data_IF_946592578563
#
_entry.id   IF_946592578563
#
_cell.length_a   1.000
_cell.length_b   1.000
_cell.length_c   1.000
_cell.angle_alpha   90.00
_cell.angle_beta   90.00
_cell.angle_gamma   90.00
#
_symmetry.space_group_name_H-M   'P 1'
#
loop_
_entity.id
_entity.type
_entity.pdbx_description
1 polymer ?
#
# COMPACT_ATOMS: atom_id res chain seq x y z
N UNK A 1 -2.46 55.97 13.88
CA UNK A 1 -2.87 54.44 12.90
C UNK A 1 -3.94 53.72 13.24
N UNK A 2 -5.43 53.98 13.23
CA UNK A 2 -6.00 52.68 13.64
C UNK A 2 -5.94 51.28 12.94
N UNK A 3 -5.49 50.83 13.93
CA UNK A 3 -5.65 49.26 13.62
C UNK A 3 -6.92 48.74 12.94
N UNK A 4 -6.94 48.25 12.13
CA UNK A 4 -8.24 47.84 11.67
C UNK A 4 -8.44 46.70 12.34
N UNK A 5 -9.07 45.55 12.63
CA UNK A 5 -9.52 44.40 13.13
C UNK A 5 -8.72 43.54 12.29
N UNK A 6 -7.58 43.10 13.00
CA UNK A 6 -6.73 41.72 12.48
C UNK A 6 -7.91 40.69 11.77
N UNK A 7 -7.11 40.54 10.44
CA UNK A 7 -7.94 39.25 9.83
C UNK A 7 -7.16 38.33 10.12
N UNK A 8 -7.76 36.85 9.55
CA UNK A 8 -7.21 35.44 9.77
C UNK A 8 -5.77 35.74 8.48
N UNK A 9 -5.88 36.47 7.64
CA UNK A 9 -5.11 36.51 6.78
C UNK A 9 -3.75 37.70 7.01
N UNK A 10 -3.55 37.95 8.22
CA UNK A 10 -2.92 39.35 8.99
C UNK A 10 -1.70 38.43 9.26
N UNK A 11 -1.99 37.24 9.81
CA UNK A 11 -0.95 36.24 11.04
C UNK A 11 0.42 35.63 10.44
N UNK A 12 1.46 35.61 10.92
CA UNK A 12 2.63 35.00 10.05
C UNK A 12 2.54 33.83 9.41
N UNK A 13 3.22 33.73 8.08
CA UNK A 13 3.21 32.57 7.34
C UNK A 13 2.91 31.10 8.33
N UNK A 14 3.58 31.05 9.79
CA UNK A 14 3.78 29.90 10.39
C UNK A 14 2.48 29.28 10.59
N UNK A 15 1.34 30.25 11.05
CA UNK A 15 -0.06 30.22 11.51
C UNK A 15 -1.29 29.49 10.73
N UNK A 16 -0.63 30.31 9.70
CA UNK A 16 -1.25 30.27 8.01
C UNK A 16 -1.04 28.68 7.85
N UNK A 17 0.43 28.69 7.68
CA UNK A 17 0.66 27.37 7.23
C UNK A 17 -0.16 25.91 7.64
N UNK A 18 0.19 26.39 9.45
CA UNK A 18 -0.82 24.70 10.21
C UNK A 18 -1.80 25.17 9.76
N UNK A 19 -2.67 26.15 9.52
CA UNK A 19 -4.34 26.66 9.33
C UNK A 19 -4.29 25.61 7.62
N UNK A 20 -3.40 26.37 7.20
CA UNK A 20 -3.99 25.08 5.60
C UNK A 20 -3.29 23.81 5.28
N UNK A 21 -2.76 22.88 6.29
CA UNK A 21 -2.22 21.45 6.68
C UNK A 21 -3.95 21.28 7.22
N UNK A 22 -4.33 21.80 8.32
CA UNK A 22 -5.85 21.94 9.02
C UNK A 22 -6.96 21.47 7.63
N UNK A 23 -7.07 22.60 7.01
CA UNK A 23 -7.82 22.29 6.41
C UNK A 23 -7.59 21.32 4.86
N UNK A 24 -6.73 20.91 4.05
CA UNK A 24 -6.15 19.72 3.05
C UNK A 24 -6.44 20.89 1.85
N UNK A 25 -5.88 20.54 0.90
CA UNK A 25 -5.30 21.19 -0.67
C UNK A 25 -6.75 21.78 -1.43
N UNK A 26 -8.04 21.30 -0.93
CA UNK A 26 -9.27 21.80 -1.36
C UNK A 26 -9.42 23.03 -0.55
N UNK A 27 -9.50 22.81 0.83
CA UNK A 27 -9.45 24.59 1.61
C UNK A 27 -8.47 25.32 1.75
N UNK A 28 -7.00 24.90 0.94
CA UNK A 28 -6.16 25.84 1.34
C UNK A 28 -6.28 26.49 0.24
N UNK A 29 -6.88 26.27 -1.58
CA UNK A 29 -6.82 26.78 -2.89
C UNK A 29 -8.39 27.52 -2.45
N UNK A 30 -9.05 27.20 -1.63
CA UNK A 30 -10.20 28.21 -1.70
C UNK A 30 -9.84 29.19 -0.33
N UNK A 31 -8.78 28.26 0.53
CA UNK A 31 -7.99 30.15 1.66
C UNK A 31 -7.47 31.22 0.44
N UNK A 32 -7.03 30.55 0.06
CA UNK A 32 -5.73 31.37 -0.91
C UNK A 32 -6.63 32.33 -2.00
N UNK A 33 -8.01 31.60 -2.30
CA UNK A 33 -8.71 32.83 -3.43
C UNK A 33 -9.02 33.86 -2.59
N UNK A 34 -9.45 34.00 -1.13
CA UNK A 34 -10.55 35.04 -0.21
C UNK A 34 -9.08 35.95 0.26
N UNK A 35 -7.76 35.58 0.78
CA UNK A 35 -6.96 35.69 1.34
C UNK A 35 -5.37 36.16 1.05
N UNK A 36 -5.02 37.13 0.64
CA UNK A 36 -3.74 37.09 0.25
C UNK A 36 -2.42 37.44 0.95
N UNK A 37 -2.48 36.69 2.45
CA UNK A 37 -2.07 36.24 3.35
C UNK A 37 -1.86 34.48 3.02
N UNK A 38 -2.84 33.62 3.26
CA UNK A 38 -2.94 32.83 2.59
C UNK A 38 -2.89 31.63 1.22
N UNK A 39 -2.67 32.95 0.08
CA UNK A 39 -2.01 32.90 -1.18
C UNK A 39 -0.66 33.27 -0.88
N UNK A 40 0.10 33.85 -0.55
CA UNK A 40 1.59 34.05 -0.57
C UNK A 40 1.77 32.48 0.60
N UNK A 41 1.40 32.11 1.50
CA UNK A 41 1.82 31.13 1.87
C UNK A 41 2.02 30.02 1.61
N UNK A 42 0.47 29.81 0.67
CA UNK A 42 0.19 28.24 -0.02
C UNK A 42 1.18 27.95 -1.42
N UNK A 43 1.74 29.49 -1.83
CA UNK A 43 2.48 29.61 -3.00
C UNK A 43 4.00 29.72 -2.66
N UNK A 44 4.42 29.57 -1.24
CA UNK A 44 5.33 29.79 -1.08
C UNK A 44 6.09 28.54 -0.92
N UNK A 45 7.23 28.53 -2.09
CA UNK A 45 7.84 26.68 -1.97
C UNK A 45 8.46 26.52 -0.34
N UNK A 46 9.24 27.58 0.41
CA UNK A 46 9.67 27.29 1.23
C UNK A 46 9.03 27.14 2.83
N UNK A 47 7.58 26.88 2.83
CA UNK A 47 6.69 26.41 3.70
C UNK A 47 6.65 24.82 3.88
N UNK A 48 7.10 24.44 2.27
CA UNK A 48 6.89 23.25 2.18
C UNK A 48 5.95 22.39 1.93
N UNK A 49 4.60 23.04 2.00
CA UNK A 49 3.19 22.73 1.93
C UNK A 49 3.31 21.72 1.18
N UNK A 50 3.26 22.21 0.12
CA UNK A 50 2.85 21.08 -1.43
C UNK A 50 3.46 19.55 -1.04
N UNK A 51 4.80 19.34 -0.51
CA UNK A 51 5.93 18.22 -0.06
C UNK A 51 4.39 17.37 1.12
N UNK A 52 4.31 18.42 1.76
CA UNK A 52 3.89 17.46 2.98
C UNK A 52 2.43 17.00 2.38
N UNK A 53 1.89 17.81 1.81
CA UNK A 53 0.26 17.20 1.48
C UNK A 53 0.05 16.17 0.24
N UNK A 54 1.16 16.41 -0.79
CA UNK A 54 1.50 15.14 -1.63
C UNK A 54 2.04 14.33 -0.81
N UNK A 55 2.80 14.30 0.06
CA UNK A 55 3.45 12.87 0.82
C UNK A 55 1.62 12.11 1.44
N UNK A 56 1.02 13.47 2.22
CA UNK A 56 -0.52 12.83 2.98
C UNK A 56 -1.53 12.30 1.49
N UNK A 57 -1.73 12.77 0.67
CA UNK A 57 -2.61 12.97 -0.08
C UNK A 57 -2.28 10.99 -0.75
N UNK A 58 -1.02 11.54 -1.45
CA UNK A 58 -0.77 10.04 -2.54
C UNK A 58 0.19 9.20 -1.74
N UNK A 59 0.25 9.30 -0.19
CA UNK A 59 0.84 8.05 0.62
C UNK A 59 2.79 7.67 0.06
N UNK A 60 3.38 8.54 -0.66
CA UNK A 60 4.51 8.65 -1.20
C UNK A 60 5.59 9.26 -0.97
N UNK A 61 6.02 9.10 0.46
CA UNK A 61 7.06 9.54 1.40
C UNK A 61 8.65 9.60 0.91
N UNK A 62 8.60 8.95 -0.55
CA UNK A 62 9.71 7.96 -0.75
C UNK A 62 10.09 8.19 -1.98
N UNK A 63 9.28 9.23 -3.02
CA UNK A 63 9.49 10.00 -3.75
C UNK A 63 10.31 10.71 -3.96
N UNK A 64 11.40 11.44 -3.22
CA UNK A 64 11.71 12.63 -3.21
C UNK A 64 13.20 12.71 -4.54
N UNK A 65 13.39 10.92 -4.32
CA UNK A 65 14.51 11.15 -5.76
C UNK A 65 14.13 11.40 -6.87
N UNK A 66 12.46 10.96 -7.33
CA UNK A 66 11.88 11.58 -8.35
C UNK A 66 11.51 12.52 -8.84
N UNK A 67 11.58 13.15 -7.60
CA UNK A 67 10.94 14.74 -7.56
C UNK A 67 11.79 15.88 -7.74
N UNK A 68 13.12 15.62 -7.53
CA UNK A 68 14.08 16.47 -7.98
C UNK A 68 14.46 17.52 -8.94
N UNK A 69 13.45 17.52 -9.90
CA UNK A 69 13.52 17.78 -11.27
C UNK A 69 12.45 19.21 -10.97
N UNK A 70 11.20 18.79 -10.27
CA UNK A 70 9.80 19.84 -10.49
C UNK A 70 9.24 20.22 -9.52
N UNK A 71 9.17 21.24 -8.81
CA UNK A 71 8.61 22.02 -7.65
C UNK A 71 7.30 21.19 -6.82
N UNK A 72 6.89 21.27 -6.41
CA UNK A 72 5.83 20.20 -5.45
C UNK A 72 4.91 20.43 -5.95
N UNK A 73 4.48 21.24 -6.05
CA UNK A 73 3.22 21.95 -6.56
C UNK A 73 2.78 21.40 -7.97
N UNK A 74 3.45 21.69 -8.86
CA UNK A 74 3.20 21.06 -10.56
C UNK A 74 3.40 19.26 -10.02
N UNK A 75 3.85 18.87 -9.48
CA UNK A 75 3.68 17.47 -9.17
C UNK A 75 2.88 17.04 -8.82
N UNK A 76 2.39 17.65 -7.69
CA UNK A 76 0.88 17.30 -6.95
C UNK A 76 -0.39 17.56 -8.34
N UNK A 77 -0.50 18.53 -9.14
CA UNK A 77 -1.11 18.46 -10.25
C UNK A 77 -1.26 17.92 -11.17
N UNK A 78 0.08 17.19 -11.52
CA UNK A 78 0.43 16.05 -12.12
C UNK A 78 0.02 14.99 -11.80
N UNK A 79 0.35 14.58 -10.23
CA UNK A 79 -0.37 13.14 -9.79
C UNK A 79 -1.53 13.04 -9.36
N UNK A 80 -2.57 14.70 -9.48
CA UNK A 80 -4.07 14.47 -9.38
C UNK A 80 -4.60 14.20 -10.53
N UNK A 81 -3.84 14.18 -11.88
CA UNK A 81 -4.52 14.14 -13.21
C UNK A 81 -3.98 12.62 -13.37
N UNK A 82 -3.14 11.96 -12.67
CA UNK A 82 -2.89 10.69 -13.32
C UNK A 82 -3.76 9.92 -13.52
N UNK A 83 -3.52 8.62 -14.80
CA UNK A 83 -4.38 7.50 -15.47
C UNK A 83 -3.96 6.52 -14.56
N UNK A 84 -5.09 5.67 -15.11
CA UNK A 84 -5.14 4.38 -14.65
C UNK A 84 -5.16 3.46 -15.57
N UNK A 85 -4.09 2.92 -15.50
CA UNK A 85 -3.34 1.35 -16.58
C UNK A 85 -4.02 0.22 -15.80
N UNK A 86 -4.11 -0.76 -16.63
CA UNK A 86 -4.08 -2.14 -16.11
C UNK A 86 -3.74 -2.80 -17.16
N UNK A 87 -3.29 -4.35 -17.23
CA UNK A 87 -3.18 -5.01 -17.99
C UNK A 87 -3.19 -6.51 -17.34
N UNK A 88 -2.87 -7.65 -18.05
CA UNK A 88 -2.62 -9.08 -17.31
C UNK A 88 -4.03 -9.92 -18.31
N UNK A 89 -4.39 -10.78 -17.14
CA UNK A 89 -5.49 -11.82 -17.14
C UNK A 89 -6.95 -10.97 -16.69
N UNK A 90 -7.85 -10.88 -18.06
CA UNK A 90 -9.23 -9.85 -17.95
C UNK A 90 -10.59 -10.86 -17.75
N UNK A 91 -10.39 -11.84 -17.25
CA UNK A 91 -11.43 -13.05 -17.00
C UNK A 91 -12.14 -12.37 -15.35
N UNK A 92 -13.58 -12.46 -15.91
CA UNK A 92 -14.29 -11.82 -14.55
C UNK A 92 -14.54 -10.20 -14.39
N UNK A 93 -13.81 -9.24 -16.03
CA UNK A 93 -13.72 -8.01 -16.46
C UNK A 93 -13.03 -7.55 -14.59
N UNK A 94 -11.93 -8.25 -14.27
CA UNK A 94 -11.04 -7.69 -13.05
C UNK A 94 -9.68 -6.35 -13.49
N UNK A 95 -9.96 -6.50 -14.72
CA UNK A 95 -9.29 -4.91 -15.69
C UNK A 95 -9.78 -4.07 -15.36
N UNK A 96 -11.17 -3.98 -15.21
CA UNK A 96 -12.41 -2.60 -15.32
C UNK A 96 -12.00 -1.80 -16.14
N UNK A 97 -12.34 -2.54 -17.51
CA UNK A 97 -12.32 -2.15 -18.82
C UNK A 97 -13.20 -1.75 -19.31
N UNK A 98 -13.71 -0.10 -19.14
CA UNK A 98 -14.94 0.41 -19.86
C UNK A 98 -15.16 0.31 -21.19
N UNK A 99 -14.02 0.43 -21.90
CA UNK A 99 -14.68 0.41 -23.09
C UNK A 99 -13.34 -1.18 -23.73
N UNK A 100 -13.53 -2.63 -24.11
CA UNK A 100 -12.39 -3.26 -24.87
C UNK A 100 -11.50 -2.67 -25.08
N UNK A 101 -10.54 -3.15 -24.46
CA UNK A 101 -9.15 -2.75 -25.01
C UNK A 101 -8.84 -3.40 -26.93
N UNK A 102 -8.49 -2.75 -28.14
CA UNK A 102 -8.14 -2.52 -29.20
C UNK A 102 -7.09 -4.01 -29.06
N UNK A 103 -7.47 -5.40 -30.72
CA UNK A 103 -7.23 -6.19 -30.60
C UNK A 103 -5.10 -6.44 -30.50
N UNK A 104 -4.66 -5.59 -30.98
CA UNK A 104 -2.87 -4.96 -30.52
C UNK A 104 -2.18 -4.61 -29.06
N UNK A 105 -3.48 -4.29 -28.11
CA UNK A 105 -3.17 -4.73 -27.07
C UNK A 105 -3.36 -6.00 -26.37
N UNK A 106 -4.49 -6.71 -27.09
CA UNK A 106 -4.52 -8.15 -26.42
C UNK A 106 -3.53 -9.35 -27.03
N UNK A 107 -3.26 -10.39 -26.40
CA UNK A 107 -2.57 -11.57 -26.52
C UNK A 107 -3.72 -12.88 -26.71
N UNK A 108 -4.80 -12.72 -25.76
CA UNK A 108 -5.91 -13.15 -26.07
C UNK A 108 -7.51 -13.14 -25.79
N UNK A 109 -8.10 -13.84 -25.95
CA UNK A 109 -9.76 -13.41 -25.62
C UNK A 109 -9.42 -12.45 -24.53
N UNK A 110 -8.54 -13.35 -23.30
CA UNK A 110 -9.02 -12.60 -21.58
C UNK A 110 -7.70 -12.26 -21.17
N UNK A 111 -7.14 -11.97 -22.25
CA UNK A 111 -5.22 -11.37 -21.92
C UNK A 111 -4.97 -9.99 -22.23
N UNK A 112 -4.67 -9.46 -21.66
CA UNK A 112 -4.19 -7.82 -22.41
C UNK A 112 -2.90 -7.94 -22.08
N UNK A 113 -1.81 -7.74 -22.94
CA UNK A 113 -0.51 -8.17 -22.60
C UNK A 113 0.14 -6.51 -23.04
N UNK A 114 -0.50 -5.63 -23.24
CA UNK A 114 -0.09 -4.51 -22.94
C UNK A 114 -1.15 -3.31 -21.95
N UNK A 115 -0.53 -2.87 -21.19
CA UNK A 115 -1.14 -1.58 -20.57
C UNK A 115 -2.18 -0.61 -21.04
N UNK A 116 -3.61 -0.90 -20.58
CA UNK A 116 -4.16 -0.18 -21.27
C UNK A 116 -4.97 0.51 -20.32
N UNK A 117 -5.73 1.79 -20.49
CA UNK A 117 -6.51 2.80 -19.84
C UNK A 117 -7.96 2.47 -19.46
N UNK A 118 -7.77 2.54 -17.90
CA UNK A 118 -9.74 2.62 -17.92
C UNK A 118 -9.62 3.61 -17.86
N UNK A 119 -11.04 3.94 -18.85
CA UNK A 119 -11.01 5.37 -19.00
C UNK A 119 -12.30 6.39 -18.20
N UNK A 120 -13.31 4.97 -17.79
CA UNK A 120 -14.36 5.63 -16.40
C UNK A 120 -13.59 6.08 -14.97
N UNK A 121 -12.21 5.90 -14.48
CA UNK A 121 -11.43 6.68 -13.49
C UNK A 121 -10.93 7.94 -13.85
N UNK A 122 -11.02 8.13 -15.27
CA UNK A 122 -10.76 9.51 -15.59
C UNK A 122 -11.40 10.60 -14.69
N UNK A 123 -10.54 12.01 -14.05
CA UNK A 123 -10.99 12.95 -13.11
C UNK A 123 -11.73 12.19 -11.67
N UNK A 124 -11.32 10.71 -11.56
CA UNK A 124 -11.90 10.12 -9.91
C UNK A 124 -10.74 10.49 -9.01
N UNK A 125 -9.50 11.44 -9.54
CA UNK A 125 -8.22 11.72 -8.92
C UNK A 125 -8.30 10.01 -7.72
N UNK A 126 -7.68 8.98 -8.24
CA UNK A 126 -7.29 7.80 -7.91
C UNK A 126 -5.72 7.87 -6.80
N UNK A 127 -5.79 7.66 -5.92
CA UNK A 127 -4.63 7.52 -5.06
C UNK A 127 -3.49 6.55 -4.61
N UNK A 128 -4.62 5.18 -5.08
CA UNK A 128 -4.12 4.03 -4.26
C UNK A 128 -5.01 2.94 -5.03
N UNK A 129 -4.03 2.03 -6.13
CA UNK A 129 -4.55 0.84 -6.36
C UNK A 129 -4.59 -0.72 -5.51
N UNK A 130 -5.18 -1.31 -5.34
CA UNK A 130 -4.66 -2.61 -5.04
C UNK A 130 -5.08 -3.74 -5.92
N UNK A 131 -4.62 -4.86 -6.28
CA UNK A 131 -4.97 -6.06 -7.27
C UNK A 131 -5.32 -7.10 -5.95
N UNK A 132 -6.17 -7.66 -6.06
CA UNK A 132 -6.95 -8.64 -5.24
C UNK A 132 -6.90 -9.92 -6.07
N UNK A 133 -7.30 -11.15 -5.31
CA UNK A 133 -6.77 -12.57 -6.00
C UNK A 133 -7.81 -12.42 -7.42
N UNK A 134 -9.17 -11.80 -7.41
CA UNK A 134 -10.19 -11.98 -8.29
C UNK A 134 -10.68 -10.74 -8.82
N UNK A 135 -10.34 -9.16 -7.88
CA UNK A 135 -10.68 -7.73 -8.35
C UNK A 135 -9.68 -6.82 -8.33
N UNK A 136 -9.92 -6.19 -8.90
CA UNK A 136 -8.79 -4.73 -8.35
C UNK A 136 -9.89 -3.50 -7.76
N UNK A 137 -9.20 -3.08 -6.48
CA UNK A 137 -9.74 -1.91 -5.95
C UNK A 137 -8.82 -0.67 -6.19
N UNK A 138 -9.61 0.59 -6.50
CA UNK A 138 -8.99 1.60 -6.36
C UNK A 138 -9.54 2.64 -5.48
N UNK A 139 -8.75 3.20 -5.20
CA UNK A 139 -8.99 4.25 -3.98
C UNK A 139 -9.03 5.64 -4.60
N UNK A 140 -9.84 6.63 -4.46
CA UNK A 140 -10.08 7.99 -4.45
C UNK A 140 -9.22 9.14 -3.55
N UNK A 141 -8.75 10.30 -3.38
CA UNK A 141 -8.42 10.90 -2.66
C UNK A 141 -9.22 11.64 -1.86
N UNK A 142 -10.58 11.45 -1.66
CA UNK A 142 -11.85 11.83 -0.88
C UNK A 142 -12.53 10.46 -0.41
N UNK A 143 -11.60 9.36 -0.46
CA UNK A 143 -11.78 8.13 0.45
C UNK A 143 -13.22 7.17 -0.38
N UNK A 144 -13.35 7.44 -1.81
CA UNK A 144 -14.30 6.50 -2.25
C UNK A 144 -13.55 5.73 -2.60
N UNK A 145 -14.00 4.33 -2.67
CA UNK A 145 -13.58 2.91 -2.71
C UNK A 145 -14.63 2.24 -4.47
N UNK A 146 -13.84 2.11 -5.50
CA UNK A 146 -14.37 1.35 -6.48
C UNK A 146 -13.53 0.06 -6.82
N UNK A 147 -14.50 -0.79 -7.38
CA UNK A 147 -13.71 -2.13 -7.43
C UNK A 147 -14.19 -2.63 -8.68
N UNK A 148 -13.53 -3.41 -9.40
CA UNK A 148 -13.96 -3.80 -10.56
C UNK A 148 -13.49 -5.51 -10.66
N UNK A 149 -13.81 -6.71 -10.77
CA UNK A 149 -13.82 -8.07 -10.96
C UNK A 149 -15.19 -8.71 -10.02
N UNK A 150 -14.57 -8.81 -9.01
CA UNK A 150 -15.13 -9.95 -7.68
C UNK A 150 -14.34 -10.49 -6.87
N UNK A 151 -15.19 -10.25 -5.62
CA UNK A 151 -14.58 -10.74 -3.85
C UNK A 151 -15.35 -11.86 -3.80
N UNK A 152 -16.80 -12.26 -4.28
CA UNK A 152 -17.52 -12.96 -4.14
C UNK A 152 -17.32 -14.09 -5.46
N UNK A 153 -18.78 -15.46 -5.54
CA UNK A 153 -18.59 -16.35 -7.02
C UNK A 153 -20.09 -15.46 -7.13
N UNK A 154 -20.58 -14.35 -7.07
CA UNK A 154 -22.18 -13.75 -6.97
C UNK A 154 -21.85 -12.63 -7.85
N UNK A 155 -20.64 -12.02 -8.28
CA UNK A 155 -20.80 -10.43 -8.41
C UNK A 155 -20.87 -10.87 -9.93
N UNK A 156 -21.11 -9.66 -10.57
CA UNK A 156 -20.95 -9.18 -12.01
C UNK A 156 -19.50 -8.21 -12.64
N UNK A 157 -19.54 -8.49 -13.59
CA UNK A 157 -17.98 -7.68 -14.39
C UNK A 157 -17.57 -6.20 -14.49
N UNK A 158 -18.73 -5.06 -13.64
CA UNK A 158 -18.73 -4.04 -13.72
C UNK A 158 -17.96 -2.98 -12.89
N UNK A 159 -17.37 -1.75 -12.90
CA UNK A 159 -16.31 -1.25 -12.00
C UNK A 159 -17.75 -0.47 -11.13
N UNK A 160 -17.66 -0.53 -10.01
CA UNK A 160 -18.73 0.05 -9.45
C UNK A 160 -18.03 0.53 -7.79
N UNK A 161 -18.75 1.48 -7.59
CA UNK A 161 -18.11 1.73 -6.02
C UNK A 161 -18.76 1.36 -4.74
N UNK A 162 -18.02 0.84 -3.78
CA UNK A 162 -18.19 0.41 -2.19
C UNK A 162 -19.12 1.15 -1.82
N UNK A 163 -20.15 1.51 -1.00
CA UNK A 163 -20.23 2.17 0.04
C UNK A 163 -19.83 1.84 1.17
N UNK A 164 -18.68 3.26 2.14
CA UNK A 164 -18.49 2.95 3.69
C UNK A 164 -18.85 4.11 4.07
N UNK A 165 -19.49 3.73 5.34
CA UNK A 165 -20.26 4.89 6.01
C UNK A 165 -19.14 6.01 6.63
N UNK A 166 -17.40 5.85 5.83
CA UNK A 166 -17.35 7.17 6.32
C UNK A 166 -16.07 7.38 5.10
N UNK A 167 -15.06 8.35 4.93
CA UNK A 167 -14.31 8.34 4.29
C UNK A 167 -12.77 6.91 3.97
N UNK A 168 -12.68 6.08 3.19
CA UNK A 168 -11.31 5.32 3.42
C UNK A 168 -10.22 5.84 3.62
N UNK A 169 -9.28 5.20 4.43
CA UNK A 169 -7.55 6.37 3.73
C UNK A 169 -6.54 5.12 3.42
N UNK A 170 -6.73 3.81 3.47
CA UNK A 170 -6.20 2.77 3.16
C UNK A 170 -6.75 1.66 2.67
N UNK A 171 -6.29 1.11 1.76
CA UNK A 171 -7.11 -0.30 1.02
C UNK A 171 -6.10 -1.29 1.32
N UNK A 172 -6.47 -2.47 1.28
CA UNK A 172 -5.09 -3.65 1.16
C UNK A 172 -6.25 -4.91 0.69
N UNK A 173 -5.92 -5.90 0.04
CA UNK A 173 -7.08 -7.42 -0.62
C UNK A 173 -6.20 -8.46 -0.30
N UNK A 174 -6.77 -9.53 0.37
CA UNK A 174 -6.40 -11.05 -0.10
C UNK A 174 -6.86 -11.45 -0.78
N UNK A 175 -7.07 -12.63 -1.18
CA UNK A 175 -7.70 -13.40 -2.03
C UNK A 175 -9.08 -13.43 -2.48
N UNK A 176 -10.06 -13.25 -1.74
CA UNK A 176 -11.33 -12.84 -2.01
C UNK A 176 -11.78 -11.85 -0.61
N UNK A 177 -11.22 -11.05 -0.16
CA UNK A 177 -11.32 -9.98 0.79
C UNK A 177 -10.89 -8.61 0.52
N UNK A 178 -11.60 -7.66 0.64
CA UNK A 178 -11.00 -6.15 1.08
C UNK A 178 -10.62 -5.80 2.50
N UNK A 179 -9.79 -5.20 2.65
CA UNK A 179 -9.75 -4.72 4.30
C UNK A 179 -9.60 -3.18 3.80
N UNK A 180 -9.82 -2.42 4.53
CA UNK A 180 -9.66 -0.97 4.31
C UNK A 180 -9.66 -0.19 6.00
N UNK A 181 -9.34 0.99 5.89
CA UNK A 181 -8.44 1.49 7.50
C UNK A 181 -9.59 3.06 6.59
N UNK A 182 -10.15 3.61 7.69
CA UNK A 182 -10.58 4.95 7.68
C UNK A 182 -9.89 6.29 8.12
N UNK A 183 -10.05 6.95 7.53
CA UNK A 183 -9.49 8.16 8.26
C UNK A 183 -9.63 8.61 9.72
N UNK A 184 -11.02 7.95 10.67
CA UNK A 184 -10.92 7.83 11.94
C UNK A 184 -10.27 6.52 12.78
N UNK A 185 -9.61 5.99 11.94
CA UNK A 185 -8.44 4.59 12.82
C UNK A 185 -9.38 3.92 12.58
N UNK A 186 -10.72 3.52 12.14
CA UNK A 186 -11.68 2.57 11.92
C UNK A 186 -11.54 1.44 10.80
N UNK A 187 -11.76 -0.33 10.89
CA UNK A 187 -10.98 -1.29 10.02
C UNK A 187 -12.64 -1.45 9.32
N UNK A 188 -12.61 -1.79 8.15
CA UNK A 188 -14.05 -2.28 7.05
C UNK A 188 -13.60 -3.50 6.74
N UNK A 189 -14.51 -4.34 6.73
CA UNK A 189 -13.89 -5.52 5.60
C UNK A 189 -15.63 -5.99 4.88
N UNK A 190 -14.60 -6.37 3.16
CA UNK A 190 -15.77 -6.67 2.60
C UNK A 190 -15.40 -7.96 1.93
N UNK A 191 -16.54 -9.19 1.61
CA UNK A 191 -16.04 -10.24 0.89
C UNK A 191 -17.43 -10.39 -0.18
N UNK A 192 -18.03 -9.46 0.06
CA UNK A 192 -19.39 -9.78 -0.91
C UNK A 192 -19.61 -8.26 -1.27
N UNK A 193 -19.41 -7.61 -1.94
CA UNK A 193 -20.10 -6.11 -2.04
C UNK A 193 -21.42 -5.92 -2.40
N UNK A 194 -22.58 -6.81 -2.29
CA UNK A 194 -24.10 -6.41 -2.06
C UNK A 194 -23.74 -6.36 -0.97
N UNK A 195 -22.94 -7.13 -0.11
CA UNK A 195 -23.69 -7.14 1.34
C UNK A 195 -22.82 -5.87 1.71
N UNK A 196 -22.04 -4.88 1.12
CA UNK A 196 -21.62 -4.11 2.05
C UNK A 196 -20.48 -4.38 2.12
N UNK A 197 -19.64 -2.94 3.17
CA UNK A 197 -18.72 -2.85 4.08
C UNK A 197 -19.04 -3.14 5.30
N UNK A 198 -18.78 -3.78 5.99
CA UNK A 198 -18.52 -4.51 7.63
C UNK A 198 -17.90 -4.14 8.26
N UNK A 199 -17.74 -3.21 9.79
CA UNK A 199 -17.06 -2.99 10.90
C UNK A 199 -16.24 -4.11 11.20
N UNK A 200 -15.01 -3.85 11.42
CA UNK A 200 -14.62 -4.86 11.72
C UNK A 200 -14.06 -4.15 13.71
N UNK A 201 -14.38 -5.05 14.76
CA UNK A 201 -14.56 -4.69 15.82
C UNK A 201 -13.53 -5.66 16.92
N UNK A 202 -12.63 -5.25 17.12
CA UNK A 202 -11.25 -5.63 17.83
C UNK A 202 -11.95 -6.01 19.70
N UNK A 203 -11.97 -7.23 19.86
CA UNK A 203 -11.71 -7.70 20.80
C UNK A 203 -11.17 -8.21 21.84
N UNK A 204 -9.99 -7.96 22.01
CA UNK A 204 -9.21 -8.72 22.86
C UNK A 204 -8.68 -8.30 23.88
N UNK A 205 -7.96 -8.85 24.63
CA UNK A 205 -8.08 -8.33 26.48
C UNK A 205 -6.11 -8.36 26.11
N UNK A 206 -5.41 -7.55 26.65
CA UNK A 206 -3.77 -7.71 26.48
C UNK A 206 -3.17 -8.07 27.71
N UNK A 207 -3.82 -7.94 28.85
CA UNK A 207 -3.74 -9.20 29.84
C UNK A 207 -4.55 -8.99 30.82
N UNK A 208 -4.62 -10.11 31.80
CA UNK A 208 -6.08 -10.37 32.79
C UNK A 208 -6.16 -9.23 33.72
N UNK A 209 -5.35 -8.47 33.89
CA UNK A 209 -5.03 -7.05 34.53
C UNK A 209 -6.18 -5.80 33.45
N UNK A 210 -5.99 -5.96 32.51
CA UNK A 210 -6.30 -5.14 31.14
C UNK A 210 -7.75 -4.46 31.81
N UNK A 211 -8.45 -3.39 32.23
CA UNK A 211 -9.20 -2.50 32.12
C UNK A 211 -9.79 -2.27 30.62
N UNK A 212 -9.62 -3.20 29.52
CA UNK A 212 -9.83 -2.52 28.03
C UNK A 212 -9.67 -1.40 27.60
N UNK A 213 -8.76 -0.98 28.39
CA UNK A 213 -7.90 0.52 27.70
C UNK A 213 -7.45 -0.02 26.52
N UNK A 214 -7.14 -0.43 25.86
CA UNK A 214 -5.94 -1.22 24.71
C UNK A 214 -6.63 -2.01 23.43
N UNK A 215 -7.58 -1.64 23.50
CA UNK A 215 -8.98 -1.53 22.43
C UNK A 215 -9.08 -0.16 21.46
N UNK A 216 -9.10 -0.94 20.02
CA UNK A 216 -9.60 0.52 19.06
C UNK A 216 -11.17 1.19 19.25
N UNK A 217 -11.76 0.63 20.14
CA UNK A 217 -13.19 1.12 20.09
C UNK A 217 -12.80 2.59 21.40
N UNK A 218 -11.85 2.18 21.93
CA UNK A 218 -11.56 3.25 23.05
C UNK A 218 -10.77 4.40 22.70
N UNK A 219 -10.61 5.12 21.53
CA UNK A 219 -9.41 5.85 21.14
C UNK A 219 -9.84 7.06 21.14
N UNK A 220 -8.66 7.42 21.87
CA UNK A 220 -9.22 9.44 22.22
C UNK A 220 -9.43 9.66 24.14
N UNK A 221 -9.28 8.09 24.81
CA UNK A 221 -9.70 8.56 26.06
C UNK A 221 -8.57 8.22 27.29
N UNK A 222 -7.43 7.97 26.79
CA UNK A 222 -5.93 7.52 27.21
C UNK A 222 -4.99 8.25 26.91
N UNK A 223 -4.65 8.39 25.58
CA UNK A 223 -3.39 9.34 25.14
C UNK A 223 -4.61 9.46 23.56
N UNK A 224 -4.27 10.52 22.84
CA UNK A 224 -4.92 10.40 21.70
C UNK A 224 -4.25 9.44 20.46
N UNK A 225 -3.07 8.65 20.12
CA UNK A 225 -2.85 8.02 19.40
C UNK A 225 -2.42 6.10 19.95
N UNK A 226 -2.50 5.45 21.57
CA UNK A 226 -2.36 3.98 21.67
C UNK A 226 -4.07 3.72 20.93
N UNK A 227 -4.07 2.52 21.04
CA UNK A 227 -5.37 1.97 20.16
C UNK A 227 -5.59 2.11 19.06
N UNK A 228 -4.82 3.20 17.74
CA UNK A 228 -4.93 3.63 16.66
C UNK A 228 -4.58 2.91 15.45
N UNK A 229 -5.16 2.07 15.45
CA UNK A 229 -4.52 1.34 13.50
C UNK A 229 -4.15 2.69 12.90
N UNK A 230 -2.82 2.12 12.72
CA UNK A 230 -1.73 2.76 11.81
C UNK A 230 -1.78 1.96 10.23
N UNK A 231 -1.78 0.92 10.23
CA UNK A 231 -2.11 0.21 8.74
C UNK A 231 -2.64 -0.94 8.48
N UNK A 232 -3.24 -1.43 8.14
CA UNK A 232 -4.36 -3.06 7.40
C UNK A 232 -3.28 -3.36 6.04
N UNK A 233 -3.50 -4.46 6.30
CA UNK A 233 -2.97 -5.48 5.25
C UNK A 233 -3.73 -7.35 5.50
N UNK A 234 -4.26 -7.25 4.01
CA UNK A 234 -5.18 -8.14 3.61
C UNK A 234 -3.70 -9.40 2.99
N UNK A 235 -3.73 -10.53 3.41
CA UNK A 235 -3.16 -11.13 3.01
C UNK A 235 -3.52 -12.13 2.33
N UNK A 236 -2.77 -13.66 2.11
CA UNK A 236 -3.60 -14.74 0.96
C UNK A 236 -4.68 -15.45 2.13
N UNK A 237 -4.09 -15.89 3.25
CA UNK A 237 -5.45 -16.76 4.19
C UNK A 237 -5.48 -15.62 5.37
N UNK A 238 -4.85 -14.55 5.73
CA UNK A 238 -4.81 -13.87 6.88
C UNK A 238 -5.08 -12.35 6.79
N UNK A 239 -5.67 -11.78 7.46
CA UNK A 239 -5.77 -10.26 7.64
C UNK A 239 -5.29 -9.71 8.79
N UNK A 240 -4.25 -8.57 8.66
CA UNK A 240 -3.48 -8.18 10.07
C UNK A 240 -4.21 -6.42 9.91
N UNK A 241 -3.13 -5.99 10.85
CA UNK A 241 -3.25 -4.43 11.45
C UNK A 241 -2.53 -4.08 12.32
N UNK A 242 -1.82 -3.15 12.34
CA UNK A 242 -0.68 -2.61 12.96
C UNK A 242 -1.45 -1.31 14.08
N UNK A 243 -1.48 -1.70 15.30
CA UNK A 243 -2.19 -0.56 16.20
C UNK A 243 -1.35 -0.53 17.09
N UNK A 244 -0.96 0.90 17.20
CA UNK A 244 -0.13 1.42 17.99
C UNK A 244 -0.21 1.05 19.60
N UNK A 245 0.49 1.00 20.11
CA UNK A 245 0.88 0.56 21.78
C UNK A 245 0.43 -1.12 22.09
N UNK A 246 0.06 -1.45 20.75
CA UNK A 246 -0.67 -3.23 21.30
C UNK A 246 0.37 -3.98 19.72
N UNK A 247 0.56 -3.10 18.91
CA UNK A 247 1.72 -4.02 17.76
C UNK A 247 1.04 -4.37 16.97
N UNK A 248 1.16 -5.54 15.98
CA UNK A 248 0.44 -6.14 15.06
C UNK A 248 -0.21 -7.40 15.48
N UNK A 249 -1.30 -7.43 14.83
CA UNK A 249 -2.51 -8.02 15.36
C UNK A 249 -2.62 -8.88 13.94
N UNK A 250 -2.62 -10.12 13.94
CA UNK A 250 -3.54 -11.01 13.06
C UNK A 250 -4.85 -12.05 13.23
N UNK A 251 -5.43 -11.73 12.14
CA UNK A 251 -7.20 -12.41 12.10
C UNK A 251 -7.26 -13.14 10.83
N UNK A 252 -8.09 -14.30 11.05
CA UNK A 252 -9.16 -15.09 9.36
C UNK A 252 -9.69 -14.28 9.11
N UNK A 253 -9.75 -13.93 7.79
CA UNK A 253 -10.88 -13.34 6.81
C UNK A 253 -12.70 -13.66 7.44
N UNK A 254 -13.18 -13.01 7.34
CA UNK A 254 -14.48 -13.20 7.39
C UNK A 254 -14.90 -14.41 6.37
N UNK A 255 -15.73 -15.51 6.83
CA UNK A 255 -16.15 -16.54 5.97
C UNK A 255 -17.68 -15.70 5.06
N UNK A 256 -17.78 -16.39 3.83
CA UNK A 256 -18.64 -15.92 3.17
C UNK A 256 -20.63 -16.33 3.77
N UNK A 257 -20.46 -16.09 4.93
CA UNK A 257 -22.14 -16.51 6.04
C UNK A 257 -23.02 -15.00 5.39
N UNK A 258 -23.73 -15.69 4.26
CA UNK A 258 -24.88 -14.00 4.02
C UNK A 258 -25.86 -13.95 5.36
N UNK A 259 -25.65 -14.15 6.35
CA UNK A 259 -26.91 -14.30 7.08
C UNK A 259 -26.83 -13.56 8.37
N UNK A 260 -25.64 -12.87 8.50
CA UNK A 260 -25.01 -12.05 9.45
C UNK A 260 -25.15 -10.65 8.54
N UNK A 261 -25.66 -9.34 8.84
CA UNK A 261 -25.23 -7.71 8.83
C UNK A 261 -24.69 -6.93 9.69
N UNK A 262 -24.46 -7.88 11.24
CA UNK A 262 -23.80 -7.16 12.37
C UNK A 262 -22.32 -6.81 11.78
N UNK A 263 -21.51 -6.02 12.43
CA UNK A 263 -19.97 -5.82 12.74
C UNK A 263 -19.50 -7.06 12.71
N UNK A 264 -18.44 -7.37 12.36
CA UNK A 264 -17.44 -8.57 12.16
C UNK A 264 -16.53 -8.59 13.97
N UNK A 265 -17.06 -9.87 14.60
CA UNK A 265 -15.79 -9.73 16.09
C UNK A 265 -14.44 -10.63 15.71
N UNK A 266 -13.78 -10.56 14.64
CA UNK A 266 -12.60 -11.88 14.83
C UNK A 266 -11.74 -12.08 16.20
N UNK A 267 -11.65 -13.55 16.43
CA UNK A 267 -10.39 -13.63 17.17
C UNK A 267 -9.04 -13.41 16.85
N UNK A 268 -8.44 -12.75 17.34
CA UNK A 268 -7.07 -12.38 17.15
C UNK A 268 -5.39 -12.88 17.31
N UNK A 269 -4.87 -12.89 17.02
CA UNK A 269 -3.55 -13.13 17.36
C UNK A 269 -3.16 -11.99 17.55
N UNK A 270 -1.77 -11.76 18.66
CA UNK A 270 -1.04 -10.63 18.83
C UNK A 270 0.70 -11.18 18.69
N UNK A 271 1.27 -10.67 17.49
CA UNK A 271 2.78 -10.94 17.52
C UNK A 271 3.32 -10.61 18.46
N UNK A 272 3.88 -11.46 19.42
CA UNK A 272 4.90 -10.88 20.68
C UNK A 272 5.62 -9.59 20.10
N UNK A 273 6.33 -9.20 20.94
CA UNK A 273 7.33 -8.31 20.60
C UNK A 273 7.04 -7.04 20.05
N UNK A 274 6.29 -6.82 19.07
CA UNK A 274 5.82 -5.97 18.31
C UNK A 274 5.10 -4.24 18.66
N UNK A 275 4.65 -4.52 20.01
CA UNK A 275 4.24 -3.04 20.99
C UNK A 275 4.87 -2.17 21.30
N UNK A 276 6.13 -2.26 20.95
CA UNK A 276 7.51 -0.94 21.47
C UNK A 276 6.76 0.10 20.56
N UNK A 277 7.32 1.29 21.55
CA UNK A 277 6.59 2.79 20.85
C UNK A 277 8.38 3.17 21.67
N UNK A 278 8.65 3.49 20.34
CA UNK A 278 10.49 4.71 20.49
C UNK A 278 10.20 6.01 21.52
N UNK A 279 8.79 6.88 21.24
CA UNK A 279 8.30 7.90 22.16
C UNK A 279 6.73 7.40 22.46
N UNK A 280 6.39 6.89 23.65
CA UNK A 280 5.34 6.61 24.32
C UNK A 280 4.42 7.66 24.33
N UNK A 281 3.11 8.18 24.43
CA UNK A 281 2.29 8.97 24.55
C UNK A 281 2.03 9.05 26.07
N UNK A 282 2.26 10.38 26.51
CA UNK A 282 1.70 10.94 28.15
C UNK A 282 0.23 10.31 28.45
N UNK A 283 0.20 9.69 29.71
CA UNK A 283 -1.04 9.34 29.66
C UNK A 283 -0.95 7.48 30.64
N UNK A 284 0.24 7.05 29.53
CA UNK A 284 0.18 5.32 29.88
C UNK A 284 0.25 5.15 31.48
N UNK A 285 -0.56 4.15 32.20
CA UNK A 285 -0.20 3.33 33.31
C UNK A 285 0.99 2.62 33.17
N UNK A 286 1.72 2.66 34.47
CA UNK A 286 3.00 2.42 34.62
C UNK A 286 3.47 1.15 34.20
N UNK A 287 2.23 0.15 34.67
CA UNK A 287 2.70 -1.34 33.84
C UNK A 287 2.33 -1.30 32.63
N UNK A 288 1.80 -0.72 32.18
CA UNK A 288 1.64 -0.95 30.55
C UNK A 288 2.60 -0.60 30.23
N UNK A 289 3.12 0.79 30.45
CA UNK A 289 4.09 1.32 29.95
C UNK A 289 5.82 0.32 29.86
N UNK A 290 5.64 -0.31 30.94
CA UNK A 290 6.81 -1.61 31.02
C UNK A 290 6.97 -2.48 29.97
N UNK A 291 6.00 -3.03 29.78
CA UNK A 291 5.00 -4.02 28.81
C UNK A 291 5.48 -3.27 27.63
N UNK A 292 4.98 -2.44 27.20
CA UNK A 292 5.28 -1.59 25.53
C UNK A 292 7.05 -1.42 25.55
N UNK A 293 7.43 -1.26 27.34
CA UNK A 293 9.06 -0.67 26.72
C UNK A 293 10.12 -2.10 26.68
N UNK A 294 9.63 -3.96 26.86
CA UNK A 294 10.33 -4.40 27.47
C UNK A 294 10.94 -5.09 25.72
N UNK A 295 10.49 -4.40 24.87
CA UNK A 295 10.96 -5.28 23.33
C UNK A 295 11.86 -3.89 22.60
N UNK A 296 13.07 -3.71 23.09
CA UNK A 296 13.17 -2.40 23.16
C UNK A 296 14.49 -2.90 22.26
N UNK A 297 14.69 -3.63 22.14
CA UNK A 297 15.68 -4.55 21.10
C UNK A 297 15.41 -5.09 19.72
N UNK A 298 13.83 -5.20 19.70
CA UNK A 298 13.38 -5.50 18.29
C UNK A 298 13.02 -3.96 17.36
N UNK A 299 12.44 -2.79 18.75
CA UNK A 299 12.35 -1.80 18.04
C UNK A 299 10.78 -1.51 17.21
N UNK A 300 10.16 -0.37 17.11
CA UNK A 300 9.30 0.27 16.83
C UNK A 300 8.73 -0.37 15.24
N UNK A 301 8.01 -0.97 15.39
CA UNK A 301 7.40 -1.34 13.80
C UNK A 301 7.02 -0.12 12.73
N UNK A 302 7.81 -0.19 11.74
CA UNK A 302 7.44 0.97 10.93
C UNK A 302 6.56 0.68 9.95
N UNK A 303 6.50 -0.25 9.46
CA UNK A 303 5.81 -1.09 8.09
C UNK A 303 5.99 -2.69 8.33
N UNK A 304 5.04 -3.40 7.51
CA UNK A 304 5.04 -4.73 7.38
C UNK A 304 4.15 -5.45 6.17
N UNK A 305 4.62 -6.14 6.03
CA UNK A 305 3.64 -7.34 4.91
C UNK A 305 3.29 -8.57 5.35
N UNK A 306 2.10 -9.03 4.72
CA UNK A 306 1.62 -10.75 5.41
C UNK A 306 1.57 -11.49 4.22
N UNK A 307 1.97 -12.25 4.04
CA UNK A 307 1.99 -13.01 3.08
C UNK A 307 0.94 -14.52 3.20
N UNK A 308 1.42 -15.87 2.40
CA UNK A 308 0.95 -17.19 2.69
C UNK A 308 1.27 -17.85 3.77
N UNK A 309 0.89 -17.32 5.28
CA UNK A 309 1.05 -18.00 6.33
C UNK A 309 2.56 -17.93 7.17
N UNK A 310 3.04 -16.55 6.74
CA UNK A 310 3.81 -15.45 6.97
C UNK A 310 4.32 -14.32 7.02
N UNK A 311 4.49 -13.23 7.82
CA UNK A 311 4.68 -12.06 7.86
C UNK A 311 5.92 -11.48 8.07
N UNK A 312 6.23 -10.61 6.92
CA UNK A 312 7.54 -9.44 7.87
C UNK A 312 7.47 -8.71 7.87
N UNK A 313 8.16 -7.93 9.05
CA UNK A 313 8.40 -6.29 9.25
C UNK A 313 9.59 -5.37 9.60
N UNK A 314 9.51 -4.47 9.69
CA UNK A 314 10.65 -3.61 9.39
C UNK A 314 10.42 -2.57 10.92
N UNK A 315 11.62 -2.43 11.11
CA UNK A 315 11.49 -1.36 12.68
C UNK A 315 12.54 -0.21 12.39
N UNK A 316 12.39 0.78 13.48
CA UNK A 316 13.04 1.87 13.20
C UNK A 316 14.56 1.78 13.44
N UNK A 317 14.67 0.62 13.87
CA UNK A 317 16.08 0.50 14.06
C UNK A 317 16.94 -0.02 12.51
N UNK A 318 15.75 -0.04 11.42
CA UNK A 318 16.45 -0.66 10.06
C UNK A 318 16.64 -2.24 10.05
N UNK A 319 16.15 -2.82 11.13
CA UNK A 319 16.04 -4.10 10.63
C UNK A 319 15.25 -5.09 10.57
N UNK A 320 14.95 -5.99 10.00
CA UNK A 320 13.82 -7.06 9.69
C UNK A 320 13.59 -7.91 9.84
N UNK A 321 12.53 -8.54 10.45
CA UNK A 321 11.97 -9.24 11.44
C UNK A 321 10.83 -10.39 10.27
N UNK A 322 10.67 -11.50 10.90
CA UNK A 322 10.01 -12.46 10.13
C UNK A 322 9.35 -13.40 11.35
N UNK A 323 8.17 -13.62 11.03
CA UNK A 323 7.73 -14.79 11.64
C UNK A 323 6.83 -15.70 10.32
N UNK A 324 6.34 -16.97 11.24
CA UNK A 324 6.06 -18.07 10.24
C UNK A 324 5.06 -18.68 11.04
N UNK A 325 3.73 -18.46 10.58
CA UNK A 325 2.65 -19.16 11.41
C UNK A 325 2.20 -18.07 12.31
N UNK A 326 0.99 -18.21 12.81
CA UNK A 326 0.57 -17.03 13.49
C UNK A 326 0.18 -17.63 15.19
N UNK A 327 0.12 -18.69 15.21
CA UNK A 327 -0.04 -19.23 16.68
C UNK A 327 1.20 -19.13 17.51
N UNK A 328 1.27 -18.80 18.42
CA UNK A 328 2.62 -18.05 19.64
C UNK A 328 3.65 -18.10 18.55
N UNK A 329 3.96 -17.96 17.54
CA UNK A 329 4.87 -17.50 16.90
C UNK A 329 5.79 -16.17 17.28
N UNK A 330 6.97 -16.29 17.34
CA UNK A 330 8.00 -14.86 18.20
C UNK A 330 9.27 -14.78 17.04
N UNK A 331 9.30 -13.32 16.75
CA UNK A 331 9.45 -12.89 16.03
C UNK A 331 11.43 -13.37 15.53
N UNK A 332 11.63 -13.72 14.55
CA UNK A 332 13.47 -14.10 14.20
C UNK A 332 13.77 -12.72 13.39
N UNK A 333 14.82 -12.46 13.64
CA UNK A 333 15.57 -11.46 12.78
C UNK A 333 16.33 -12.29 11.49
N UNK A 334 15.88 -11.70 9.94
CA UNK A 334 16.05 -11.56 8.86
C UNK A 334 17.57 -11.05 8.98
N UNK A 335 18.77 -11.12 9.11
CA UNK A 335 20.10 -10.63 9.36
C UNK A 335 20.51 -10.42 7.66
N UNK A 336 20.13 -11.08 7.33
CA UNK A 336 20.97 -10.32 5.81
C UNK A 336 19.83 -9.60 5.24
N UNK A 337 18.59 -9.06 5.85
CA UNK A 337 17.46 -8.71 5.14
C UNK A 337 17.62 -6.93 6.03
N UNK A 338 18.16 -6.93 6.91
CA UNK A 338 18.70 -5.86 7.70
C UNK A 338 19.63 -4.95 7.18
N UNK A 339 20.17 -4.20 7.10
CA UNK A 339 21.18 -3.18 7.31
C UNK A 339 22.45 -3.27 7.63
N UNK A 340 23.21 -3.80 6.83
CA UNK A 340 24.56 -3.91 7.83
C UNK A 340 25.41 -2.52 8.23
N UNK A 341 25.87 -2.78 9.64
CA UNK A 341 26.52 -1.70 10.27
C UNK A 341 27.08 -1.08 9.10
N UNK A 342 27.21 0.47 9.28
CA UNK A 342 27.84 1.81 8.71
C UNK A 342 26.94 2.05 7.36
N UNK A 343 25.90 1.32 7.11
CA UNK A 343 25.15 0.87 5.32
C UNK A 343 23.89 2.20 5.85
N UNK A 344 23.26 2.43 5.16
CA UNK A 344 21.86 3.27 5.20
C UNK A 344 20.98 2.31 5.54
N UNK A 345 20.15 2.28 6.14
CA UNK A 345 18.88 1.88 6.92
C UNK A 345 17.94 1.11 6.00
N UNK A 346 17.37 0.29 5.97
CA UNK A 346 16.55 -0.21 5.18
C UNK A 346 14.93 0.28 5.97
N UNK A 347 14.78 1.07 4.83
CA UNK A 347 13.69 2.03 5.03
C UNK A 347 12.12 1.50 4.70
N UNK A 348 12.22 0.62 3.91
CA UNK A 348 10.66 -0.21 2.94
C UNK A 348 10.79 -1.72 3.27
N UNK A 349 9.57 -2.35 3.12
CA UNK A 349 9.25 -3.35 2.63
C UNK A 349 7.89 -3.70 1.68
N UNK A 350 8.05 -4.18 0.82
CA UNK A 350 6.87 -4.63 0.34
C UNK A 350 6.49 -6.10 0.06
N UNK A 351 5.74 -6.81 -0.34
CA UNK A 351 5.37 -8.02 -0.25
C UNK A 351 4.14 -8.82 -0.21
N UNK A 352 3.91 -9.59 -1.29
CA UNK A 352 2.45 -10.61 -1.60
C UNK A 352 2.93 -12.03 -1.43
N UNK A 353 1.51 -12.90 -1.45
CA UNK A 353 1.58 -13.79 -1.74
C UNK A 353 3.14 -14.50 -1.01
N UNK A 354 3.87 -14.97 -1.67
CA UNK A 354 5.26 -15.59 -1.28
C UNK A 354 6.48 -15.08 -1.36
N UNK A 355 5.93 -14.23 -1.76
CA UNK A 355 7.33 -12.89 -2.02
C UNK A 355 7.59 -11.65 -1.13
N UNK A 356 8.50 -10.96 -0.43
CA UNK A 356 8.86 -10.23 -0.37
C UNK A 356 9.89 -9.33 -0.95
N UNK A 357 10.36 -7.62 -0.87
CA UNK A 357 11.30 -7.50 -0.85
C UNK A 357 11.48 -6.01 0.25
N UNK A 358 13.16 -6.12 0.46
CA UNK A 358 12.87 -4.48 1.24
C UNK A 358 14.41 -3.66 0.35
N UNK A 359 14.32 -2.21 0.90
CA UNK A 359 14.77 -1.23 -0.03
C UNK A 359 14.98 -0.20 0.89
N UNK A 360 16.38 0.22 0.82
CA UNK A 360 16.57 1.82 1.23
C UNK A 360 16.48 3.34 0.19
N UNK A 361 17.22 3.92 0.16
CA UNK A 361 16.78 5.46 -0.46
C UNK A 361 18.15 5.41 -1.10
N UNK A 362 18.89 4.32 -0.91
CA UNK A 362 20.22 4.27 -1.90
C UNK A 362 19.99 3.34 -3.38
N UNK A 363 19.08 2.94 -3.08
CA UNK A 363 18.46 1.94 -4.22
C UNK A 363 18.95 0.64 -4.10
N UNK A 364 19.28 0.24 -2.71
CA UNK A 364 19.72 -1.26 -2.08
C UNK A 364 18.05 -1.80 -2.45
N UNK A 365 18.11 -3.41 -3.14
CA UNK A 365 17.19 -3.99 -2.91
C UNK A 365 17.59 -5.52 -2.59
N UNK A 366 16.60 -6.04 -1.73
CA UNK A 366 16.88 -7.02 -1.44
C UNK A 366 15.36 -8.03 -1.96
N UNK A 367 15.36 -9.23 -2.57
CA UNK A 367 14.38 -10.15 -2.99
C UNK A 367 14.28 -10.94 -1.85
N UNK A 368 13.36 -11.63 -1.27
CA UNK A 368 13.37 -12.47 -0.14
C UNK A 368 11.91 -13.41 -0.60
N UNK A 369 11.70 -14.75 -0.24
CA UNK A 369 10.37 -15.50 -0.69
C UNK A 369 10.40 -16.36 0.76
N UNK A 370 8.64 -16.71 1.22
CA UNK A 370 8.56 -17.72 2.38
C UNK A 370 9.47 -18.67 2.71
N UNK A 371 10.37 -19.37 1.69
CA UNK A 371 11.27 -20.07 1.69
C UNK A 371 12.62 -19.92 2.53
N UNK A 372 12.96 -18.57 2.44
CA UNK A 372 13.89 -18.03 3.15
C UNK A 372 13.47 -17.88 4.75
N UNK A 373 12.34 -17.58 5.23
CA UNK A 373 11.79 -17.05 6.31
C UNK A 373 11.80 -18.45 7.08
N UNK A 374 11.10 -19.22 6.34
CA UNK A 374 11.08 -20.65 7.01
C UNK A 374 12.72 -21.67 7.01
N UNK A 375 13.46 -21.50 6.40
CA UNK A 375 14.70 -21.89 6.47
C UNK A 375 15.71 -21.32 7.91
N UNK A 376 15.09 -19.69 7.95
CA UNK A 376 15.12 -19.18 9.06
C UNK A 376 14.79 -19.27 10.57
N UNK A 377 13.43 -19.58 10.24
CA UNK A 377 13.05 -19.94 11.66
C UNK A 377 13.62 -21.08 12.54
N UNK A 378 13.55 -22.15 10.97
CA UNK A 378 13.92 -23.51 11.32
C UNK A 378 15.47 -23.23 11.51
N UNK A 379 16.61 -22.50 11.77
CA UNK A 379 17.60 -21.99 12.10
C UNK A 379 19.10 -23.10 11.11
N UNK A 380 18.31 -22.97 10.00
CA UNK A 380 18.84 -23.29 8.69
C UNK A 380 19.59 -22.28 7.98
N UNK A 381 20.76 -22.50 8.10
CA UNK A 381 21.75 -20.94 7.42
C UNK A 381 21.77 -21.35 6.08
N UNK A 382 21.77 -22.52 5.48
CA UNK A 382 21.58 -23.07 4.11
C UNK A 382 20.36 -22.36 3.29
N UNK A 383 20.74 -21.58 2.59
CA UNK A 383 18.91 -20.74 1.76
C UNK A 383 18.46 -19.12 2.24
N UNK A 384 18.99 -19.17 3.58
CA UNK A 384 18.59 -17.85 4.40
C UNK A 384 19.14 -16.14 3.69
N UNK A 385 20.12 -16.34 2.29
CA UNK A 385 20.36 -15.17 1.70
C UNK A 385 19.41 -14.45 0.35
N UNK A 386 19.36 -13.38 0.40
CA UNK A 386 18.55 -12.64 -0.62
C UNK A 386 18.66 -13.73 -2.00
N UNK A 387 17.46 -14.12 -2.79
CA UNK A 387 17.41 -14.11 -4.11
C UNK A 387 18.30 -13.54 -5.00
N UNK A 388 19.21 -14.25 -5.89
CA UNK A 388 20.17 -13.80 -6.83
C UNK A 388 19.17 -13.36 -7.62
N UNK A 389 18.07 -13.07 -8.79
CA UNK A 389 17.00 -13.06 -8.95
C UNK A 389 16.12 -12.46 -8.72
N UNK A 390 15.70 -11.14 -9.36
CA UNK A 390 15.51 -10.15 -10.38
C UNK A 390 17.06 -9.82 -9.80
N UNK A 391 17.97 -9.64 -10.87
CA UNK A 391 18.65 -8.37 -10.97
C UNK A 391 18.91 -7.45 -11.41
N UNK A 392 18.61 -6.19 -10.57
CA UNK A 392 18.49 -4.95 -10.59
C UNK A 392 19.30 -3.81 -10.76
N UNK A 393 20.52 -4.52 -11.15
CA UNK A 393 21.58 -3.86 -11.71
C UNK A 393 21.69 -3.04 -13.02
N UNK A 394 22.24 -1.62 -12.65
CA UNK A 394 22.13 -0.16 -13.86
C UNK A 394 20.57 0.65 -13.72
N UNK A 395 19.61 -0.05 -12.29
CA UNK A 395 18.23 0.52 -12.11
C UNK A 395 18.61 1.11 -10.85
N UNK A 396 17.71 2.11 -10.47
CA UNK A 396 17.43 2.58 -8.98
C UNK A 396 16.10 2.71 -8.44
N UNK A 397 15.75 1.48 -8.04
CA UNK A 397 14.48 0.95 -7.26
C UNK A 397 14.02 1.92 -6.67
N UNK A 398 12.78 3.04 -6.45
CA UNK A 398 11.86 3.53 -6.30
C UNK A 398 10.60 2.68 -5.61
N UNK A 399 10.53 1.89 -5.83
CA UNK A 399 9.10 1.05 -4.92
C UNK A 399 8.71 -0.35 -6.35
N UNK A 400 7.88 -1.56 -5.27
CA UNK A 400 7.99 -2.87 -5.74
C UNK A 400 6.32 -3.38 -5.70
N UNK A 401 6.04 -4.10 -5.97
CA UNK A 401 4.83 -4.82 -6.35
C UNK A 401 5.31 -6.12 -6.14
N UNK A 402 4.33 -7.17 -6.11
CA UNK A 402 4.16 -8.28 -6.57
C UNK A 402 2.67 -9.33 -6.55
N UNK A 403 3.03 -10.06 -7.43
CA UNK A 403 1.92 -11.00 -7.92
C UNK A 403 2.15 -12.03 -7.45
N UNK A 404 1.35 -13.35 -7.64
CA UNK A 404 1.42 -14.49 -7.27
C UNK A 404 2.90 -15.05 -7.75
N UNK A 405 3.29 -14.91 -9.23
CA UNK A 405 4.13 -15.54 -9.85
C UNK A 405 5.01 -14.74 -10.50
N UNK A 406 4.67 -13.08 -10.47
CA UNK A 406 5.56 -12.20 -10.99
C UNK A 406 5.54 -10.48 -10.07
N UNK A 407 6.76 -9.80 -10.28
CA UNK A 407 6.72 -8.37 -9.37
C UNK A 407 6.81 -7.95 -10.64
N UNK A 408 6.83 -6.35 -9.95
CA UNK A 408 6.72 -4.90 -10.78
C UNK A 408 7.68 -3.77 -10.00
N UNK A 409 8.42 -3.41 -10.54
CA UNK A 409 9.64 -2.36 -9.85
C UNK A 409 9.58 -1.03 -10.76
N UNK A 410 9.18 0.04 -9.65
CA UNK A 410 9.27 1.30 -10.48
C UNK A 410 10.63 1.93 -10.38
N UNK A 411 11.40 2.71 -11.22
CA UNK A 411 12.70 3.04 -11.47
C UNK A 411 13.01 4.98 -11.05
N UNK A 412 13.41 5.03 -10.58
CA UNK A 412 14.14 6.74 -10.03
C UNK A 412 13.53 8.03 -11.56
N UNK A 413 13.50 7.00 -12.62
CA UNK A 413 13.22 7.67 -14.12
C UNK A 413 11.94 7.31 -14.39
N UNK A 414 11.09 6.92 -13.43
CA UNK A 414 9.78 6.60 -13.72
C UNK A 414 9.39 5.34 -14.91
N UNK A 415 10.40 4.53 -14.99
CA UNK A 415 10.72 3.59 -15.79
C UNK A 415 9.45 2.36 -15.14
N UNK A 416 8.63 1.01 -15.51
CA UNK A 416 8.15 -0.12 -14.78
C UNK A 416 9.06 -1.05 -15.60
N UNK A 417 9.95 -1.99 -14.61
CA UNK A 417 9.84 -2.94 -14.99
C UNK A 417 9.16 -3.91 -14.20
N UNK A 418 9.34 -5.07 -15.14
CA UNK A 418 8.54 -6.50 -14.98
C UNK A 418 9.42 -7.65 -14.89
N UNK A 419 9.03 -8.97 -13.95
CA UNK A 419 9.58 -9.96 -14.52
C UNK A 419 9.10 -11.32 -13.39
N UNK A 420 9.48 -12.47 -13.63
CA UNK A 420 8.92 -13.64 -13.11
C UNK A 420 8.19 -14.42 -14.22
N UNK A 421 7.29 -14.90 -13.54
CA UNK A 421 6.11 -16.19 -14.80
C UNK A 421 4.69 -15.11 -15.22
N UNK A 422 4.96 -15.34 -16.57
CA UNK A 422 3.89 -15.25 -17.30
C UNK A 422 2.68 -16.03 -17.41
N UNK A 423 1.66 -16.21 -16.53
CA UNK A 423 1.31 -17.48 -16.03
C UNK A 423 0.43 -17.07 -17.47
N UNK A 424 -0.29 -18.60 -18.08
CA UNK A 424 -1.30 -19.07 -19.41
C UNK A 424 -1.24 -17.87 -20.42
N UNK A 425 0.13 -17.33 -20.59
CA UNK A 425 0.37 -16.26 -21.76
C UNK A 425 -0.66 -15.02 -21.71
N UNK A 426 -1.71 -14.84 -20.11
CA UNK A 426 -2.57 -13.97 -20.30
C UNK A 426 -2.05 -12.23 -20.29
N UNK A 427 -0.52 -12.28 -20.00
CA UNK A 427 -0.41 -10.98 -20.77
C UNK A 427 0.11 -9.88 -19.11
N UNK A 428 -0.13 -10.74 -17.90
CA UNK A 428 0.66 -10.38 -16.70
C UNK A 428 1.73 -9.27 -16.49
N UNK A 429 3.01 -9.42 -17.37
CA UNK A 429 3.93 -8.92 -17.08
C UNK A 429 3.95 -7.32 -18.32
N UNK A 430 2.95 -7.42 -19.27
CA UNK A 430 2.86 -6.01 -19.73
C UNK A 430 3.77 -5.69 -20.75
N UNK A 431 3.90 -7.01 -21.12
CA UNK A 431 5.70 -6.82 -22.48
C UNK A 431 5.06 -7.34 -23.84
N UNK A 432 4.13 -6.86 -24.18
CA UNK A 432 3.49 -7.35 -25.36
C UNK A 432 4.56 -8.07 -26.46
N UNK A 433 5.02 -8.03 -27.45
CA UNK A 433 5.18 -8.74 -28.40
C UNK A 433 6.66 -9.06 -28.04
N UNK A 434 7.17 -8.24 -26.98
CA UNK A 434 8.62 -8.48 -26.58
C UNK A 434 8.92 -9.73 -26.35
N UNK A 435 8.25 -10.42 -25.50
CA UNK A 435 7.86 -12.26 -25.82
C UNK A 435 7.31 -12.37 -27.25
N UNK A 436 8.68 -12.99 -27.76
CA UNK A 436 8.28 -13.42 -29.02
C UNK A 436 8.09 -14.85 -28.91
N UNK A 437 7.19 -15.72 -30.24
CA UNK A 437 7.02 -17.17 -30.28
C UNK A 437 6.15 -17.33 -29.13
N UNK A 438 4.51 -17.71 -29.69
CA UNK A 438 3.99 -18.43 -29.69
C UNK A 438 2.62 -18.29 -30.40
N UNK A 439 2.35 -18.66 -31.74
CA UNK A 439 1.19 -18.52 -32.34
C UNK A 439 0.76 -20.08 -32.05
N UNK A 440 -0.77 -20.22 -31.71
CA UNK A 440 -1.94 -21.10 -31.80
C UNK A 440 -1.06 -22.60 -32.54
N UNK A 441 -0.61 -23.08 -31.37
CA UNK A 441 -1.38 -24.76 -31.42
C UNK A 441 -0.53 -25.29 -30.30
N UNK A 442 -1.48 -25.29 -29.23
CA UNK A 442 -0.74 -26.18 -28.08
C UNK A 442 -0.40 -25.99 -27.11
N UNK A 443 -1.61 -25.71 -26.29
CA UNK A 443 -1.19 -25.24 -24.68
C UNK A 443 -0.88 -23.94 -24.04
N UNK A 444 -2.13 -23.28 -23.36
CA UNK A 444 -1.53 -21.86 -22.62
C UNK A 444 -0.12 -22.15 -21.66
N UNK A 445 1.07 -22.44 -21.87
CA UNK A 445 2.36 -22.75 -20.94
C UNK A 445 2.31 -21.73 -20.31
N UNK A 446 2.93 -21.57 -19.17
CA UNK A 446 3.80 -20.87 -18.41
C UNK A 446 5.24 -20.27 -18.66
N UNK A 447 5.25 -18.49 -18.95
CA UNK A 447 6.80 -18.04 -19.69
C UNK A 447 8.01 -17.54 -18.60
N UNK A 448 8.93 -18.36 -17.68
CA UNK A 448 9.41 -17.76 -17.07
C UNK A 448 10.48 -16.86 -17.85
N UNK A 449 10.24 -15.33 -17.13
CA UNK A 449 11.44 -14.13 -17.34
C UNK A 449 12.14 -13.44 -16.44
N UNK A 450 13.02 -14.22 -15.88
CA UNK A 450 13.81 -14.16 -14.59
C UNK A 450 14.53 -12.57 -14.69
N UNK A 451 15.07 -12.30 -15.37
CA UNK A 451 15.62 -10.80 -15.79
C UNK A 451 14.13 -9.47 -16.00
N UNK A 452 14.21 -8.40 -15.05
CA UNK A 452 13.52 -7.34 -14.94
C UNK A 452 13.37 -6.95 -16.81
N UNK A 453 12.37 -6.04 -17.20
CA UNK A 453 12.23 -5.60 -18.27
C UNK A 453 11.21 -4.71 -18.14
N UNK A 454 11.67 -3.47 -19.03
CA UNK A 454 10.84 -2.33 -19.36
C UNK A 454 9.49 -2.60 -19.78
N UNK A 455 8.49 -2.24 -19.24
CA UNK A 455 7.38 -2.73 -19.77
C UNK A 455 7.12 -1.28 -20.49
N UNK A 456 6.52 -1.79 -21.89
CA UNK A 456 6.02 -0.67 -22.76
C UNK A 456 4.01 -0.29 -22.69
N UNK A 457 4.21 0.82 -22.92
CA UNK A 457 2.58 1.40 -22.86
C UNK A 457 1.77 1.78 -24.21
N UNK A 458 2.95 1.50 -24.97
CA UNK A 458 2.09 1.16 -26.51
C UNK A 458 2.29 0.11 -27.23
N UNK A 459 1.75 -0.71 -28.20
CA UNK A 459 2.39 -1.51 -29.18
C UNK A 459 2.72 -1.02 -30.39
N UNK A 460 3.86 -2.15 -30.91
CA UNK A 460 4.56 -1.72 -32.01
C UNK A 460 3.98 -1.05 -33.26
N UNK A 461 4.96 0.24 -33.42
CA UNK A 461 4.35 0.75 -34.81
C UNK A 461 3.92 1.97 -34.17
N UNK A 462 3.38 2.10 -32.97
CA UNK A 462 2.64 3.29 -32.56
C UNK A 462 4.16 4.70 -32.17
N UNK A 463 4.34 5.07 -33.32
CA UNK A 463 5.62 5.81 -32.88
C UNK A 463 6.15 6.51 -31.83
N UNK A 464 7.46 6.72 -31.09
CA UNK A 464 7.95 8.06 -29.85
C UNK A 464 7.26 8.97 -30.24
N UNK A 465 6.34 9.51 -29.99
CA UNK A 465 6.05 10.59 -29.21
C UNK A 465 6.14 10.90 -28.11
N UNK A 466 7.27 11.30 -27.13
CA UNK A 466 7.28 11.40 -25.62
C UNK A 466 5.93 11.92 -24.93
N UNK A 467 6.12 11.00 -23.89
CA UNK A 467 4.98 11.27 -22.77
C UNK A 467 4.82 12.74 -22.19
N UNK A 468 5.96 13.64 -22.78
CA UNK A 468 6.17 14.65 -21.97
C UNK A 468 5.08 16.28 -22.80
N UNK A 469 4.51 16.02 -23.84
CA UNK A 469 3.76 17.15 -24.11
C UNK A 469 2.11 17.45 -24.22
N UNK A 470 1.67 16.40 -23.58
CA UNK A 470 -0.35 16.62 -23.50
C UNK A 470 -0.76 16.84 -21.84
N UNK A 471 0.01 17.58 -21.08
CA UNK A 471 -0.28 18.16 -19.38
C UNK A 471 -0.83 19.31 -19.46
#
# INVERSE_FOLDING_TARGET
MSSGPLSLGDFPSEILDRVLDHVGYKGAINLSRTSKGFYNTLYDEDTGYWKREAQRVFKTPHVDSLINKVPWRYLFRGMAKARVYTWGQDTDGKLGYDQSPPENYRRNRNGVAIPFEISELRNKFVVDIVAGGWSTSFLTSDGHVYISGRLSNYETEHTNEIKFPEPIFQLSSGRSNLITLSNKGRVYTCTDRLQGARRVNFSFTVNDSDPGYLTPDRIGKVAEDIGRVKKVVGGWDRCAALISGVGIVVWRPMGNSRSDSGPYTPIVGIIEGTNYLEKPPKGIPAGALAEVQKNKDIGQVLDFVLGEGYLVFLTTTGKVFAVLGFDQAVPVELAHFSSPEGQSPVNRISGNFRRFAVFNKEGVVRVGNVDIVENNVNGKPEGIKPLEKPDFTGYKIVDMAFGDYHGLALTDEGKILSWGVESQMCGCLGLGDQLRGMGSAGGYTNLDVPEPRVVSFRPPGAGMRPFFYDI
#
